data_IF_988045886916
#
_entry.id   IF_988045886916
#
_cell.length_a   1.000
_cell.length_b   1.000
_cell.length_c   1.000
_cell.angle_alpha   90.00
_cell.angle_beta   90.00
_cell.angle_gamma   90.00
#
_symmetry.space_group_name_H-M   'P 1'
#
loop_
_entity.id
_entity.type
_entity.pdbx_description
1 polymer ?
#
# COMPACT_ATOMS: atom_id res chain seq x y z
N UNK A 1 -11.63 -15.80 -3.82
CA UNK A 1 -10.90 -16.39 -3.35
C UNK A 1 -10.22 -15.40 -2.14
N UNK A 2 -10.87 -15.99 -0.92
CA UNK A 2 -9.85 -15.40 0.19
C UNK A 2 -8.51 -15.55 0.84
N UNK A 3 -7.61 -15.33 0.22
CA UNK A 3 -6.34 -15.38 0.84
C UNK A 3 -5.62 -14.59 1.85
N UNK A 4 -6.47 -13.82 2.48
CA UNK A 4 -6.22 -12.78 3.64
C UNK A 4 -5.98 -13.52 5.41
N UNK A 5 -5.06 -14.61 5.46
CA UNK A 5 -5.73 -14.92 6.90
C UNK A 5 -5.07 -14.05 7.70
N UNK A 6 -4.08 -13.38 7.55
CA UNK A 6 -4.07 -11.90 8.33
C UNK A 6 -3.69 -10.29 7.25
N UNK A 7 -4.66 -9.26 8.46
CA UNK A 7 -4.30 -8.01 7.71
C UNK A 7 -2.71 -7.47 7.30
N UNK A 8 -2.14 -6.93 6.18
CA UNK A 8 -0.66 -6.60 6.51
C UNK A 8 0.16 -6.15 7.69
N UNK A 9 0.76 -6.29 8.45
CA UNK A 9 1.68 -5.75 9.26
C UNK A 9 2.22 -4.12 8.65
N UNK A 10 2.22 -3.58 9.44
CA UNK A 10 2.60 -1.58 9.33
C UNK A 10 4.18 -1.52 8.11
N UNK A 11 4.80 -2.72 9.04
CA UNK A 11 6.67 -2.87 7.85
C UNK A 11 5.89 -2.93 6.53
N UNK A 12 4.97 -4.46 6.60
CA UNK A 12 4.75 -4.84 4.84
C UNK A 12 3.77 -4.02 4.48
N UNK A 13 2.75 -2.79 4.83
CA UNK A 13 2.52 -2.08 4.07
C UNK A 13 3.44 -0.74 3.79
N UNK A 14 4.71 -0.41 4.73
CA UNK A 14 5.78 0.19 4.27
C UNK A 14 6.66 0.00 2.97
N UNK A 15 6.37 -1.57 3.01
CA UNK A 15 7.54 -2.22 2.20
C UNK A 15 6.53 -2.34 0.37
N UNK A 16 5.29 -2.62 0.85
CA UNK A 16 4.36 -2.59 -0.22
C UNK A 16 4.21 -0.90 -0.72
N UNK A 17 4.27 -0.07 0.26
CA UNK A 17 4.02 1.50 -0.57
C UNK A 17 5.02 2.13 -0.89
N UNK A 18 6.58 1.40 -0.59
CA UNK A 18 8.08 1.70 -1.45
C UNK A 18 7.90 1.13 -2.21
N UNK A 19 7.14 0.03 -2.81
CA UNK A 19 7.40 -0.61 -3.87
C UNK A 19 6.69 0.13 -5.62
N UNK A 20 5.36 0.38 -4.98
CA UNK A 20 4.13 1.18 -5.60
C UNK A 20 4.96 2.75 -5.94
N UNK A 21 5.45 2.72 -5.21
CA UNK A 21 6.33 4.45 -5.81
C UNK A 21 7.40 4.51 -6.36
N UNK A 22 8.12 3.35 -5.93
CA UNK A 22 9.38 3.26 -7.27
C UNK A 22 8.74 2.87 -8.87
N UNK A 23 7.55 2.23 -9.08
CA UNK A 23 6.89 1.72 -9.99
C UNK A 23 6.33 3.03 -11.07
N UNK A 24 5.71 3.93 -9.96
CA UNK A 24 5.40 5.32 -10.39
C UNK A 24 6.97 5.96 -10.99
N UNK A 25 7.72 5.65 -10.86
CA UNK A 25 8.89 6.45 -11.44
C UNK A 25 9.69 5.74 -12.39
N UNK A 26 8.73 4.58 -12.59
CA UNK A 26 9.55 3.54 -13.53
C UNK A 26 8.30 4.01 -15.21
N UNK A 27 8.72 4.38 -16.22
CA UNK A 27 8.08 4.92 -17.36
C UNK A 27 7.79 3.65 -17.75
N UNK A 28 8.06 1.95 -17.78
CA UNK A 28 7.58 1.07 -18.31
C UNK A 28 6.43 0.34 -17.46
N UNK A 29 5.89 1.38 -16.36
CA UNK A 29 4.72 0.75 -15.94
C UNK A 29 3.81 2.02 -16.59
N UNK A 30 4.24 2.53 -17.08
CA UNK A 30 2.93 3.93 -17.53
C UNK A 30 1.84 3.20 -17.77
N UNK A 31 1.64 2.03 -18.73
CA UNK A 31 0.24 1.77 -18.77
C UNK A 31 -1.17 1.20 -17.49
N UNK A 32 -0.20 1.08 -16.33
CA UNK A 32 -0.67 0.71 -15.23
C UNK A 32 -0.37 1.84 -14.26
N UNK A 33 0.06 3.16 -14.34
CA UNK A 33 0.02 4.05 -13.38
C UNK A 33 -0.94 4.01 -13.08
N UNK A 34 -2.23 4.54 -13.38
CA UNK A 34 -3.83 4.60 -12.82
C UNK A 34 -4.15 3.45 -11.46
N UNK A 35 -3.54 2.68 -11.85
CA UNK A 35 -4.13 0.98 -10.91
C UNK A 35 -2.99 1.47 -9.77
N UNK A 36 -1.66 1.30 -10.29
CA UNK A 36 -0.77 1.40 -9.14
C UNK A 36 -1.21 2.48 -8.16
N UNK A 37 -1.06 3.48 -9.00
CA UNK A 37 -1.99 5.10 -7.98
C UNK A 37 -3.06 4.60 -7.05
N UNK A 38 -4.03 3.69 -7.95
CA UNK A 38 -5.09 3.62 -6.75
C UNK A 38 -5.14 2.46 -5.67
N UNK A 39 -3.66 1.53 -6.07
CA UNK A 39 -3.48 0.76 -4.52
C UNK A 39 -2.54 1.45 -3.93
N UNK A 40 -1.85 2.38 -4.49
CA UNK A 40 -0.98 3.37 -3.34
C UNK A 40 -1.87 4.27 -2.40
N UNK A 41 -2.97 4.91 -2.75
CA UNK A 41 -3.74 5.13 -2.33
C UNK A 41 -4.55 4.47 -0.90
N UNK A 42 -5.07 3.22 -1.62
CA UNK A 42 -5.69 2.80 -0.82
C UNK A 42 -4.67 1.98 0.41
N UNK A 43 -3.39 1.49 -0.05
CA UNK A 43 -2.68 1.11 0.95
C UNK A 43 -2.07 1.68 1.85
N UNK A 44 -1.74 3.40 1.59
CA UNK A 44 -1.85 4.07 1.93
C UNK A 44 -2.65 4.93 3.38
N UNK A 45 -3.97 4.58 3.20
CA UNK A 45 -5.30 4.78 4.12
C UNK A 45 -5.18 3.68 4.88
N UNK A 46 -4.60 2.33 4.66
CA UNK A 46 -4.59 1.37 5.61
C UNK A 46 -3.94 1.50 5.96
N UNK A 47 -2.35 1.71 5.86
CA UNK A 47 -1.04 2.18 6.88
C UNK A 47 -1.79 3.30 7.86
N UNK A 48 -1.93 4.63 7.66
CA UNK A 48 -2.84 5.71 8.33
C UNK A 48 -3.67 4.86 9.36
N UNK A 49 -4.69 4.20 8.97
CA UNK A 49 -5.63 3.72 10.26
C UNK A 49 -5.21 2.85 10.86
N UNK A 50 -3.64 1.87 10.48
CA UNK A 50 -2.81 0.75 11.86
C UNK A 50 -2.72 1.54 12.69
N UNK A 51 -1.53 3.05 11.69
CA UNK A 51 -0.74 3.66 13.19
C UNK A 51 -2.18 4.27 13.95
N UNK A 52 -3.24 5.16 13.54
CA UNK A 52 -4.53 5.40 14.44
C UNK A 52 -4.66 4.97 15.05
N UNK A 53 -5.40 3.34 15.13
CA UNK A 53 -5.28 2.44 15.78
C UNK A 53 -4.08 1.85 17.13
N UNK A 54 -3.15 1.60 16.48
CA UNK A 54 -1.80 1.69 17.31
C UNK A 54 -1.62 3.16 18.36
N UNK A 55 -1.73 4.17 18.05
CA UNK A 55 -1.52 5.44 18.72
C UNK A 55 -2.79 5.82 19.91
N UNK A 56 -3.91 5.36 19.16
CA UNK A 56 -5.27 5.45 20.23
C UNK A 56 -5.08 4.38 21.64
N UNK A 57 -4.88 3.14 21.23
CA UNK A 57 -4.37 2.20 22.60
C UNK A 57 -3.04 2.87 23.64
#
# INVERSE_FOLDING_TARGET
MDNEMFPPTEKELEDIIAGLKARLEDDSYQEEWIKIHDELMFRQKQLQELTNTNNAL
#
